data_IF_043013764376
#
_entry.id   IF_043013764376
#
_cell.length_a   1.000
_cell.length_b   1.000
_cell.length_c   1.000
_cell.angle_alpha   90.00
_cell.angle_beta   90.00
_cell.angle_gamma   90.00
#
_symmetry.space_group_name_H-M   'P 1'
#
loop_
_entity.id
_entity.type
_entity.pdbx_description
1 polymer ?
#
# COMPACT_ATOMS: atom_id res chain seq x y z
N UNK A 1 29.51 -3.86 -8.10
CA UNK A 1 28.28 -2.87 -7.59
C UNK A 1 28.93 -1.76 -6.66
N UNK A 2 28.54 -0.52 -7.12
CA UNK A 2 28.94 0.35 -6.37
C UNK A 2 28.79 0.90 -5.28
N UNK A 3 29.33 0.69 -3.81
CA UNK A 3 29.32 0.84 -2.26
C UNK A 3 27.74 2.00 -2.15
N UNK A 4 27.49 2.27 -2.88
CA UNK A 4 26.06 3.73 -2.84
C UNK A 4 25.00 3.03 -3.53
N UNK A 5 24.78 1.44 -3.70
CA UNK A 5 23.59 1.11 -4.81
C UNK A 5 22.78 0.63 -3.77
N UNK A 6 21.03 0.70 -4.22
CA UNK A 6 19.72 -0.06 -3.37
C UNK A 6 19.29 -0.28 -4.85
N UNK A 7 18.79 -1.59 -4.68
CA UNK A 7 17.24 -2.32 -5.14
C UNK A 7 16.31 -1.73 -4.78
N UNK A 8 15.57 -1.48 -6.14
CA UNK A 8 14.26 -1.29 -6.52
C UNK A 8 13.49 -2.20 -7.16
N UNK A 9 12.54 -2.69 -6.56
CA UNK A 9 11.78 -3.79 -6.43
C UNK A 9 10.23 -3.99 -7.04
N UNK A 10 9.98 -3.23 -7.96
CA UNK A 10 8.07 -3.26 -8.66
C UNK A 10 7.84 -3.88 -9.61
N UNK A 11 7.46 -5.15 -9.28
CA UNK A 11 7.59 -6.52 -10.52
C UNK A 11 6.42 -7.11 -10.10
N UNK A 12 6.81 -8.34 -9.95
CA UNK A 12 5.97 -9.87 -9.67
C UNK A 12 6.16 -10.48 -8.72
N UNK A 13 5.56 -10.80 -7.89
CA UNK A 13 5.69 -11.59 -6.48
C UNK A 13 6.84 -13.11 -6.92
N UNK A 14 6.53 -13.59 -8.32
CA UNK A 14 7.15 -14.62 -8.64
C UNK A 14 8.98 -14.60 -8.37
N UNK A 15 8.99 -12.98 -8.63
CA UNK A 15 10.68 -12.93 -8.86
C UNK A 15 11.89 -12.54 -7.82
N UNK A 16 10.46 -12.18 -6.88
CA UNK A 16 10.65 -11.00 -5.34
C UNK A 16 11.88 -12.29 -4.51
N UNK A 17 11.38 -13.16 -4.74
CA UNK A 17 12.47 -14.51 -4.05
C UNK A 17 13.82 -14.16 -4.26
N UNK A 18 14.35 -14.18 -5.65
CA UNK A 18 15.79 -14.20 -6.22
C UNK A 18 15.97 -13.07 -6.35
N UNK A 19 15.37 -11.59 -6.57
CA UNK A 19 16.05 -10.45 -6.07
C UNK A 19 16.09 -10.18 -4.25
N UNK A 20 15.57 -11.10 -3.29
CA UNK A 20 15.87 -11.16 -2.20
C UNK A 20 17.29 -11.95 -1.64
N UNK A 21 17.67 -12.91 -2.62
CA UNK A 21 18.64 -13.79 -2.81
C UNK A 21 19.70 -12.89 -2.73
N UNK A 22 19.72 -11.74 -4.43
CA UNK A 22 21.02 -11.37 -5.16
C UNK A 22 20.99 -9.72 -3.60
N UNK A 23 20.01 -9.31 -3.37
CA UNK A 23 20.55 -8.46 -2.11
C UNK A 23 20.82 -8.76 -1.42
N UNK A 24 20.62 -10.29 -0.91
CA UNK A 24 21.60 -10.36 0.18
C UNK A 24 22.89 -10.92 0.38
N UNK A 25 23.28 -11.55 -1.13
CA UNK A 25 24.21 -11.89 -1.57
C UNK A 25 25.47 -10.97 -1.47
N UNK A 26 24.62 -9.74 -2.25
CA UNK A 26 25.67 -8.47 -2.63
C UNK A 26 25.42 -7.64 -1.40
N UNK A 27 24.64 -7.93 -0.28
CA UNK A 27 24.91 -6.52 0.70
C UNK A 27 24.34 -5.40 0.42
N UNK A 28 23.37 -5.43 -0.26
CA UNK A 28 22.62 -4.21 -0.98
C UNK A 28 21.21 -3.85 -0.66
N UNK A 29 20.63 -2.78 0.00
CA UNK A 29 19.48 -2.58 0.30
C UNK A 29 18.66 -2.67 -0.31
N UNK A 30 17.21 -2.97 -0.26
CA UNK A 30 16.34 -3.85 -1.11
C UNK A 30 14.93 -2.74 -0.60
N UNK A 31 14.45 -1.78 -1.62
CA UNK A 31 13.33 -1.26 -1.01
C UNK A 31 11.83 -2.05 -1.95
N UNK A 32 11.02 -2.72 -1.39
CA UNK A 32 10.19 -3.62 -2.26
C UNK A 32 8.66 -2.95 -2.35
N UNK A 33 8.17 -2.63 -3.48
CA UNK A 33 6.90 -2.11 -3.59
C UNK A 33 6.06 -3.18 -4.66
N UNK A 34 6.77 -4.49 -4.67
CA UNK A 34 5.31 -5.50 -5.22
C UNK A 34 4.88 -6.26 -4.33
N UNK A 35 3.52 -6.39 -4.53
CA UNK A 35 2.18 -6.93 -4.04
C UNK A 35 1.84 -8.33 -4.26
N UNK A 36 1.10 -9.15 -2.96
CA UNK A 36 0.72 -9.57 -3.13
C UNK A 36 1.43 -10.97 -2.70
N UNK A 37 2.35 -10.60 -1.77
CA UNK A 37 3.31 -11.52 -1.10
C UNK A 37 2.69 -12.70 -0.39
N UNK A 38 2.85 -13.75 -0.48
CA UNK A 38 2.40 -14.70 0.52
C UNK A 38 3.23 -14.86 2.15
N UNK A 39 3.02 -15.24 2.68
CA UNK A 39 2.91 -15.31 4.45
C UNK A 39 4.42 -16.45 4.64
N UNK A 40 4.97 -16.63 3.61
CA UNK A 40 6.21 -17.85 3.55
C UNK A 40 7.48 -16.90 3.02
N UNK A 41 6.81 -15.72 2.12
CA UNK A 41 7.98 -14.89 1.48
C UNK A 41 8.05 -13.37 2.61
N UNK A 42 7.08 -12.95 3.08
CA UNK A 42 6.91 -12.01 4.07
C UNK A 42 7.76 -12.33 5.41
N UNK A 43 8.15 -13.55 5.94
CA UNK A 43 8.93 -14.30 6.50
C UNK A 43 10.22 -14.31 6.42
N UNK A 44 10.44 -14.37 5.10
CA UNK A 44 11.88 -14.39 4.39
C UNK A 44 12.09 -13.18 4.25
N UNK A 45 11.31 -12.16 3.64
CA UNK A 45 11.91 -10.66 4.19
C UNK A 45 12.16 -10.41 5.47
N UNK A 46 11.64 -11.04 6.43
CA UNK A 46 11.62 -10.37 7.86
C UNK A 46 13.21 -11.07 8.00
N UNK A 47 13.59 -12.44 7.88
CA UNK A 47 15.11 -13.07 8.08
C UNK A 47 15.93 -11.93 7.59
N UNK A 48 15.85 -11.72 6.11
CA UNK A 48 16.75 -11.39 5.84
C UNK A 48 17.07 -9.91 5.99
N UNK A 49 16.02 -8.77 6.41
CA UNK A 49 16.08 -7.38 6.87
C UNK A 49 17.06 -7.52 8.42
N UNK A 50 17.29 -8.55 9.20
CA UNK A 50 17.87 -8.85 9.87
C UNK A 50 19.81 -8.51 9.71
N UNK A 51 20.05 -8.90 8.24
CA UNK A 51 21.20 -8.49 7.63
C UNK A 51 21.14 -7.83 6.57
N UNK A 52 20.18 -7.20 6.10
CA UNK A 52 20.45 -5.89 4.89
C UNK A 52 19.05 -4.89 5.34
N UNK A 53 19.33 -3.59 5.38
CA UNK A 53 17.97 -2.67 5.12
C UNK A 53 17.20 -3.07 3.90
N UNK A 54 15.75 -3.54 4.56
CA UNK A 54 15.00 -3.58 3.54
C UNK A 54 13.81 -2.56 4.06
N UNK A 55 12.76 -2.32 2.80
CA UNK A 55 12.17 -1.04 2.92
C UNK A 55 10.94 -1.94 2.34
N UNK A 56 9.96 -2.27 3.30
CA UNK A 56 8.28 -2.91 1.94
C UNK A 56 7.56 -1.98 2.76
N UNK A 57 6.99 -1.67 1.66
CA UNK A 57 5.41 -1.08 1.48
C UNK A 57 4.57 -1.20 0.29
N UNK A 58 3.61 -1.59 0.40
CA UNK A 58 1.89 -1.55 -0.74
C UNK A 58 2.05 -0.33 -1.39
N UNK A 59 2.39 0.71 -0.92
CA UNK A 59 2.02 2.20 -1.15
C UNK A 59 3.24 3.31 -0.52
N UNK A 60 4.02 3.41 -1.78
CA UNK A 60 5.06 4.53 -1.53
C UNK A 60 4.33 5.80 -1.23
N UNK A 61 3.43 6.14 -1.73
CA UNK A 61 2.41 7.77 -1.73
C UNK A 61 2.31 8.34 0.08
N UNK A 62 3.58 9.67 0.15
CA UNK A 62 3.09 10.05 1.62
C UNK A 62 1.96 10.44 1.79
N UNK A 63 1.34 11.12 0.95
CA UNK A 63 -0.03 11.34 1.10
C UNK A 63 -1.02 10.08 1.62
N UNK A 64 -0.83 8.90 1.52
CA UNK A 64 -1.75 7.49 1.72
C UNK A 64 -1.12 7.29 3.05
N UNK A 65 0.32 7.35 3.25
CA UNK A 65 0.87 7.16 4.65
C UNK A 65 0.56 8.44 5.82
N UNK A 66 -0.14 9.27 5.29
CA UNK A 66 -0.04 10.12 6.49
C UNK A 66 -1.43 9.89 6.71
N UNK A 67 -2.34 9.97 5.59
CA UNK A 67 -3.65 9.28 5.75
C UNK A 67 -4.14 8.17 7.11
N UNK A 68 -3.26 7.43 6.54
CA UNK A 68 -3.32 6.08 7.38
C UNK A 68 -2.87 6.39 8.99
N UNK A 69 -2.00 7.20 9.26
CA UNK A 69 -1.72 7.91 10.95
C UNK A 69 -2.86 8.70 11.12
N UNK A 70 -3.69 9.49 9.90
CA UNK A 70 -4.59 10.36 11.23
C UNK A 70 -5.60 9.25 11.29
N UNK A 71 -5.91 8.64 10.16
CA UNK A 71 -6.88 7.66 10.54
C UNK A 71 -7.48 6.50 12.11
N UNK A 72 -5.46 6.13 12.10
CA UNK A 72 -5.37 5.55 13.46
C UNK A 72 -5.97 6.37 14.84
N UNK A 73 -5.38 7.95 15.08
CA UNK A 73 -5.76 8.40 15.78
C UNK A 73 -7.18 9.14 15.71
N UNK A 74 -7.63 8.74 14.56
CA UNK A 74 -9.20 9.91 14.63
C UNK A 74 -10.61 8.44 14.78
N UNK A 75 -9.88 7.52 14.80
CA UNK A 75 -11.09 6.24 14.68
C UNK A 75 -11.95 6.36 15.96
N UNK A 76 -11.13 6.19 17.20
CA UNK A 76 -11.71 6.25 18.51
C UNK A 76 -13.22 7.19 18.21
N UNK A 77 -12.78 8.69 17.92
CA UNK A 77 -13.64 9.71 18.01
C UNK A 77 -14.76 9.87 16.64
N UNK A 78 -14.33 8.78 15.99
CA UNK A 78 -15.37 8.23 14.76
C UNK A 78 -16.33 7.31 15.23
N UNK A 79 -16.16 6.48 15.72
CA UNK A 79 -17.03 5.57 16.40
C UNK A 79 -17.97 6.25 17.83
N UNK A 80 -17.35 6.85 18.41
CA UNK A 80 -18.39 7.85 19.83
C UNK A 80 -19.28 8.38 19.01
N UNK A 81 -19.10 9.51 18.23
CA UNK A 81 -19.79 10.15 17.43
C UNK A 81 -20.82 9.70 16.25
N UNK A 82 -20.80 8.15 16.21
CA UNK A 82 -21.57 7.58 15.36
C UNK A 82 -21.16 8.50 13.46
N UNK A 83 -20.08 8.48 13.19
CA UNK A 83 -19.88 9.86 12.15
C UNK A 83 -20.02 8.43 10.99
N UNK A 84 -20.80 8.86 10.30
CA UNK A 84 -21.22 8.31 8.86
C UNK A 84 -20.53 8.04 7.60
N UNK A 85 -18.98 7.64 7.94
CA UNK A 85 -17.70 8.00 6.70
C UNK A 85 -18.19 7.17 5.68
N UNK A 86 -17.80 7.37 4.37
CA UNK A 86 -17.86 6.77 3.04
C UNK A 86 -16.99 7.57 2.10
N UNK A 87 -16.58 5.89 1.30
CA UNK A 87 -15.39 7.00 0.31
C UNK A 87 -15.74 7.25 -1.34
N UNK A 88 -15.57 8.35 -2.20
CA UNK A 88 -15.81 8.56 -3.23
C UNK A 88 -14.17 8.12 -3.98
N UNK A 89 -14.34 6.88 -4.93
CA UNK A 89 -12.94 6.65 -5.90
C UNK A 89 -12.70 6.92 -7.30
N UNK A 90 -12.29 8.02 -7.90
CA UNK A 90 -12.51 8.18 -9.36
C UNK A 90 -11.39 7.87 -9.86
N UNK A 91 -11.51 7.20 -11.27
CA UNK A 91 -9.96 7.01 -11.96
C UNK A 91 -10.34 6.89 -12.82
N UNK A 92 -9.83 6.66 -14.22
CA UNK A 92 -9.77 7.03 -15.63
C UNK A 92 -10.81 5.68 -16.17
N UNK A 93 -11.17 5.78 -17.05
CA UNK A 93 -11.98 4.84 -18.21
C UNK A 93 -11.04 3.17 -18.23
N UNK A 94 -9.41 3.29 -18.09
CA UNK A 94 -9.28 2.02 -18.48
C UNK A 94 -8.29 1.14 -17.30
N UNK A 95 -8.77 1.81 -16.00
CA UNK A 95 -8.41 1.45 -14.85
C UNK A 95 -9.80 -0.04 -14.49
N UNK A 96 -9.33 -1.48 -14.57
CA UNK A 96 -9.55 -2.22 -14.95
C UNK A 96 -10.53 -2.72 -13.20
N UNK A 97 -9.63 -2.60 -12.54
CA UNK A 97 -10.20 -3.10 -10.87
C UNK A 97 -11.11 -1.96 -10.17
N UNK A 98 -12.00 -2.41 -9.83
CA UNK A 98 -13.34 -1.32 -8.69
C UNK A 98 -14.22 -1.91 -7.75
N UNK A 99 -14.19 -1.54 -6.38
CA UNK A 99 -13.28 -0.47 -6.34
C UNK A 99 -11.88 -0.26 -6.18
N UNK A 100 -11.12 0.80 -6.58
CA UNK A 100 -9.44 0.63 -6.81
C UNK A 100 -8.81 0.11 -5.22
N UNK A 101 -7.84 -0.54 -5.07
CA UNK A 101 -6.67 -1.15 -4.32
C UNK A 101 -6.44 -0.20 -3.33
N UNK A 102 -6.15 1.13 -3.48
CA UNK A 102 -6.16 2.16 -2.88
C UNK A 102 -7.36 2.63 -2.12
N UNK A 103 -8.49 2.51 -2.48
CA UNK A 103 -10.04 2.48 -1.71
C UNK A 103 -10.14 1.64 -0.68
N UNK A 104 -9.77 0.35 -0.84
CA UNK A 104 -9.88 -0.99 -0.10
C UNK A 104 -9.13 -1.05 0.92
N UNK A 105 -7.77 -0.52 1.03
CA UNK A 105 -6.84 0.00 1.99
C UNK A 105 -7.28 0.82 2.84
N UNK A 106 -7.85 3.00 2.36
CA UNK A 106 -8.20 3.20 2.89
C UNK A 106 -9.68 2.75 3.60
N UNK A 107 -10.18 2.03 3.46
CA UNK A 107 -12.14 1.58 4.30
C UNK A 107 -11.10 0.52 5.16
N UNK A 108 -10.21 -0.24 4.68
CA UNK A 108 -9.83 -1.15 5.98
C UNK A 108 -9.40 -0.55 7.12
N UNK A 109 -9.21 0.79 7.08
CA UNK A 109 -8.44 1.60 8.17
C UNK A 109 -9.33 2.24 8.62
N UNK A 110 -10.71 2.93 8.41
CA UNK A 110 -11.32 3.41 9.04
C UNK A 110 -12.58 2.21 9.80
N UNK A 111 -12.47 2.43 11.21
CA UNK A 111 -13.42 1.36 12.03
C UNK A 111 -14.55 1.82 11.61
N UNK A 112 -15.35 2.75 11.50
CA UNK A 112 -16.50 3.01 12.15
C UNK A 112 -17.39 3.34 10.76
N UNK A 113 -18.07 1.97 9.44
CA UNK A 113 -17.68 2.40 8.45
C UNK A 113 -19.32 2.37 7.68
N UNK A 114 -20.12 2.87 7.13
CA UNK A 114 -21.22 2.40 6.51
C UNK A 114 -21.61 1.95 5.40
N UNK A 115 -20.19 0.84 5.13
CA UNK A 115 -20.24 0.03 3.83
C UNK A 115 -20.57 0.66 2.37
N UNK A 116 -20.12 2.18 2.29
CA UNK A 116 -20.60 2.81 0.95
C UNK A 116 -18.91 3.02 0.48
N UNK A 117 -18.11 2.44 -0.43
CA UNK A 117 -17.71 3.22 -1.56
C UNK A 117 -18.16 3.26 -2.30
N UNK A 118 -17.95 4.60 -2.81
CA UNK A 118 -18.61 5.12 -4.45
C UNK A 118 -17.78 5.06 -5.45
N UNK A 119 -17.84 4.30 -6.55
CA UNK A 119 -16.59 4.43 -7.69
C UNK A 119 -16.99 4.91 -8.99
N UNK A 120 -16.53 6.15 -9.47
CA UNK A 120 -16.85 6.28 -11.28
C UNK A 120 -15.16 6.20 -12.06
N UNK A 121 -15.72 6.44 -13.48
CA UNK A 121 -14.65 5.81 -14.70
C UNK A 121 -14.54 7.47 -15.11
N UNK A 122 -14.05 8.34 -14.97
CA UNK A 122 -13.50 9.65 -15.76
C UNK A 122 -12.72 9.30 -16.51
N UNK A 123 -12.54 9.57 -17.66
CA UNK A 123 -11.46 9.70 -18.66
C UNK A 123 -9.63 10.21 -18.48
N UNK A 124 -9.90 11.11 -17.79
CA UNK A 124 -8.89 12.25 -17.48
C UNK A 124 -8.66 12.01 -15.86
N UNK A 125 -8.83 11.36 -15.35
CA UNK A 125 -8.32 11.03 -13.96
C UNK A 125 -7.80 10.27 -13.65
N UNK A 126 -6.32 10.38 -12.93
CA UNK A 126 -5.61 8.63 -12.62
C UNK A 126 -5.94 8.95 -11.96
N UNK A 127 -6.57 9.56 -10.91
CA UNK A 127 -6.92 8.55 -9.59
C UNK A 127 -6.86 9.34 -8.06
N UNK A 128 -8.04 9.91 -7.66
CA UNK A 128 -8.96 10.79 -7.15
C UNK A 128 -9.10 9.68 -5.89
N UNK A 129 -9.57 10.08 -4.40
CA UNK A 129 -9.29 9.79 -3.40
C UNK A 129 -10.43 10.83 -2.53
N UNK A 130 -11.52 10.68 -2.30
CA UNK A 130 -12.25 11.64 -1.50
C UNK A 130 -13.17 10.75 -0.24
N UNK A 131 -12.42 11.18 1.26
CA UNK A 131 -13.53 10.76 2.16
C UNK A 131 -14.46 11.18 2.90
N UNK A 132 -15.37 11.17 2.83
CA UNK A 132 -16.30 11.84 3.98
C UNK A 132 -16.14 11.31 5.47
N UNK A 133 -16.50 12.22 5.97
CA UNK A 133 -16.36 11.07 8.03
C UNK A 133 -17.52 12.03 8.06
#
# INVERSE_FOLDING_TARGET
>A
MNKNSIFLDFSNYIIIKKILFLSQKFLIPLIIGTTGLDSLTLNLIFYISKKIPILLSYNMSIGLNILNLIFININFYLKIYNFQSFIIDIHHDQKIDSPSGTSLILFSKIKNFNKKIFSARIKSIIGNHVIYL
#
